data_IF_789370951366
#
_entry.id   IF_789370951366
#
_cell.length_a   1.000
_cell.length_b   1.000
_cell.length_c   1.000
_cell.angle_alpha   90.00
_cell.angle_beta   90.00
_cell.angle_gamma   90.00
#
_symmetry.space_group_name_H-M   'P 1'
#
loop_
_entity.id
_entity.type
_entity.pdbx_description
1 polymer ?
#
# COMPACT_ATOMS: atom_id res chain seq x y z
N UNK A 1 17.34 -0.88 32.60
CA UNK A 1 18.03 -1.13 31.31
C UNK A 1 17.68 -0.99 29.98
N UNK A 2 16.63 -1.45 29.48
CA UNK A 2 15.24 -1.59 28.69
C UNK A 2 14.77 0.04 28.53
N UNK A 3 14.33 0.49 29.58
CA UNK A 3 13.67 1.99 29.40
C UNK A 3 14.20 2.82 28.68
N UNK A 4 15.71 2.87 28.97
CA UNK A 4 16.84 4.19 28.75
C UNK A 4 16.83 3.84 27.20
N UNK A 5 16.97 2.56 26.93
CA UNK A 5 17.30 2.21 25.43
C UNK A 5 16.02 2.72 24.14
N UNK A 6 14.66 2.51 24.90
CA UNK A 6 13.43 2.61 24.40
C UNK A 6 13.16 4.12 24.30
N UNK A 7 13.51 5.18 25.33
CA UNK A 7 13.99 6.63 24.97
C UNK A 7 14.99 7.16 24.08
N UNK A 8 16.13 6.27 23.55
CA UNK A 8 16.65 6.77 22.67
C UNK A 8 16.30 6.30 21.24
N UNK A 9 15.09 5.64 21.27
CA UNK A 9 14.85 5.56 19.48
C UNK A 9 13.87 6.03 19.60
N UNK A 10 12.89 6.06 20.42
CA UNK A 10 11.49 7.28 20.76
C UNK A 10 12.69 8.67 20.65
N UNK A 11 13.74 9.08 20.96
CA UNK A 11 14.32 10.68 20.78
C UNK A 11 14.62 10.83 19.45
N UNK A 12 15.35 9.61 18.96
CA UNK A 12 15.92 9.93 17.15
C UNK A 12 14.46 10.00 16.51
N UNK A 13 13.39 8.92 16.65
CA UNK A 13 12.41 9.13 16.01
C UNK A 13 11.65 10.34 15.60
N UNK A 14 11.52 10.86 16.93
CA UNK A 14 11.04 12.60 17.07
C UNK A 14 12.01 13.17 16.55
N UNK A 15 13.48 13.58 16.53
CA UNK A 15 14.06 14.34 15.89
C UNK A 15 13.99 13.98 14.16
N UNK A 16 13.29 12.57 13.37
CA UNK A 16 13.68 12.69 12.22
C UNK A 16 11.89 12.78 11.52
N UNK A 17 10.99 13.13 12.50
CA UNK A 17 9.58 13.02 12.49
C UNK A 17 9.61 14.78 12.54
N UNK A 18 9.99 15.30 13.76
CA UNK A 18 9.54 17.00 13.94
C UNK A 18 10.51 17.99 13.02
N UNK A 19 11.35 16.95 12.32
CA UNK A 19 12.65 17.78 11.29
C UNK A 19 11.64 18.30 9.55
N UNK A 20 11.61 20.00 9.48
CA UNK A 20 10.81 20.34 8.33
C UNK A 20 11.54 19.93 6.85
N UNK A 21 12.94 19.68 6.86
CA UNK A 21 14.26 19.29 6.03
C UNK A 21 13.77 17.84 5.12
N UNK A 22 13.22 16.66 5.73
CA UNK A 22 13.33 15.32 5.35
C UNK A 22 11.59 15.30 5.14
N UNK A 23 11.56 15.80 3.47
CA UNK A 23 10.06 15.83 2.73
C UNK A 23 9.55 14.26 2.89
N UNK A 24 8.81 13.76 3.01
CA UNK A 24 8.03 12.25 2.37
C UNK A 24 8.30 12.17 0.98
N UNK A 25 9.23 10.47 1.12
CA UNK A 25 9.19 9.67 1.99
C UNK A 25 10.72 9.72 2.57
N UNK A 26 11.45 10.59 2.83
CA UNK A 26 12.89 10.46 3.49
C UNK A 26 12.81 10.46 4.92
N UNK A 27 12.27 10.85 5.45
CA UNK A 27 11.77 10.71 7.06
C UNK A 27 11.68 9.35 7.29
N UNK A 28 10.20 8.86 6.47
CA UNK A 28 10.30 7.09 6.67
C UNK A 28 10.94 6.65 6.38
N UNK A 29 12.07 6.70 5.41
CA UNK A 29 12.84 6.05 5.06
C UNK A 29 14.31 5.78 5.69
N UNK A 30 14.85 6.87 6.61
CA UNK A 30 15.59 7.17 7.76
C UNK A 30 14.74 6.36 8.86
N UNK A 31 13.68 6.77 9.49
CA UNK A 31 13.33 6.16 10.43
C UNK A 31 12.97 4.89 9.66
N UNK A 32 13.37 3.76 8.75
CA UNK A 32 12.89 2.29 8.72
C UNK A 32 14.86 1.97 8.68
N UNK A 33 15.66 3.06 8.52
CA UNK A 33 16.92 2.22 8.95
C UNK A 33 16.88 2.08 10.59
N UNK A 34 16.15 2.79 11.40
CA UNK A 34 16.28 2.65 12.94
C UNK A 34 15.81 1.33 13.58
N UNK A 35 14.45 1.03 12.83
CA UNK A 35 13.40 0.50 13.03
C UNK A 35 13.42 -0.79 12.52
N UNK A 36 14.63 -1.55 11.23
CA UNK A 36 14.77 -2.13 11.21
C UNK A 36 16.07 -2.83 11.83
N UNK A 37 16.80 -2.02 12.04
CA UNK A 37 18.30 -2.40 12.51
C UNK A 37 18.34 -3.64 13.09
N UNK A 38 19.19 -4.33 13.35
CA UNK A 38 19.81 -5.77 14.36
C UNK A 38 19.58 -5.27 15.54
N UNK A 39 19.98 -3.89 15.51
CA UNK A 39 20.15 -2.99 16.87
C UNK A 39 19.56 -1.75 16.94
N UNK A 40 18.43 -1.18 17.04
CA UNK A 40 17.49 -0.35 16.97
C UNK A 40 18.21 0.81 17.95
N UNK A 41 18.47 0.75 18.97
CA UNK A 41 18.98 1.65 19.73
C UNK A 41 20.18 1.86 19.61
N UNK A 42 21.04 0.95 19.10
CA UNK A 42 22.27 1.65 18.14
C UNK A 42 22.60 2.30 16.95
N UNK A 43 21.25 1.95 16.33
CA UNK A 43 20.97 2.52 15.17
C UNK A 43 20.66 3.94 15.44
N UNK A 44 19.75 4.43 16.56
CA UNK A 44 19.25 5.71 17.38
C UNK A 44 20.54 6.22 17.71
N UNK A 45 21.15 6.14 18.02
CA UNK A 45 22.47 6.43 19.09
C UNK A 45 23.27 6.89 18.27
N UNK A 46 23.59 6.42 16.72
CA UNK A 46 24.35 7.31 15.77
C UNK A 46 23.66 7.78 15.19
N UNK A 47 22.48 7.71 14.57
CA UNK A 47 21.79 9.04 14.10
C UNK A 47 21.53 10.10 14.91
N UNK A 48 21.36 10.18 16.55
CA UNK A 48 21.83 10.97 17.22
C UNK A 48 22.71 11.59 17.60
N UNK A 49 23.82 10.70 17.44
CA UNK A 49 25.63 11.50 17.56
C UNK A 49 25.97 12.42 15.97
N UNK A 50 25.42 11.67 14.77
CA UNK A 50 25.56 12.55 13.62
C UNK A 50 25.11 13.85 13.85
N UNK A 51 24.37 13.78 14.43
CA UNK A 51 23.15 15.34 13.98
C UNK A 51 23.40 15.82 15.15
N UNK A 52 24.06 17.13 15.01
CA UNK A 52 24.75 18.02 16.14
C UNK A 52 23.54 19.17 16.56
N UNK A 53 23.58 19.78 17.13
CA UNK A 53 22.38 20.41 17.75
C UNK A 53 22.84 22.08 17.10
N UNK A 54 22.27 22.83 15.89
CA UNK A 54 22.46 23.84 15.31
C UNK A 54 22.19 23.76 13.40
N UNK A 55 22.82 24.88 12.99
CA UNK A 55 22.76 25.18 11.34
C UNK A 55 23.22 23.84 10.65
N UNK A 56 23.65 23.20 11.27
CA UNK A 56 23.97 21.98 9.96
C UNK A 56 23.50 20.31 10.09
N UNK A 57 22.28 20.19 11.32
CA UNK A 57 21.06 19.51 10.88
C UNK A 57 20.54 19.02 10.22
N UNK A 58 20.47 19.95 9.39
CA UNK A 58 19.46 19.79 8.05
C UNK A 58 20.48 18.98 6.88
N UNK A 59 21.26 19.33 6.82
CA UNK A 59 22.58 18.83 5.99
C UNK A 59 23.10 17.18 6.54
N UNK A 60 23.23 17.43 7.96
CA UNK A 60 23.37 15.82 8.31
C UNK A 60 22.75 14.90 8.12
N UNK A 61 21.29 15.15 8.17
CA UNK A 61 20.08 14.48 8.34
C UNK A 61 20.08 14.01 6.68
N UNK A 62 20.09 15.00 5.61
CA UNK A 62 20.04 14.76 4.08
C UNK A 62 21.44 13.50 4.08
N UNK A 63 22.26 13.94 4.24
CA UNK A 63 23.69 13.28 4.56
C UNK A 63 23.35 11.53 4.64
N UNK A 64 22.87 11.65 5.77
CA UNK A 64 22.25 10.05 6.25
C UNK A 64 21.18 9.60 5.65
N UNK A 65 20.09 10.35 4.96
CA UNK A 65 19.50 9.85 3.94
C UNK A 65 19.94 9.58 2.07
N UNK A 66 21.03 9.85 1.78
CA UNK A 66 21.83 10.14 0.82
C UNK A 66 22.72 8.71 1.14
N UNK A 67 23.43 8.41 2.49
CA UNK A 67 24.18 7.30 2.39
C UNK A 67 23.59 6.17 2.13
N UNK A 68 22.44 6.21 3.18
CA UNK A 68 21.04 5.08 3.43
C UNK A 68 20.66 4.64 1.73
N UNK A 69 20.12 5.52 0.92
CA UNK A 69 19.55 5.37 -0.31
C UNK A 69 20.70 4.82 -1.00
N UNK A 70 21.98 4.87 -0.84
CA UNK A 70 23.12 4.63 -2.07
C UNK A 70 23.51 3.16 -1.25
N UNK A 71 23.03 2.86 0.11
CA UNK A 71 23.40 1.54 0.69
C UNK A 71 22.28 0.87 0.04
N UNK A 72 21.10 1.10 -0.11
CA UNK A 72 20.03 0.35 -0.54
C UNK A 72 20.03 -0.11 -2.24
N UNK A 73 20.44 1.11 -2.92
CA UNK A 73 20.43 1.07 -4.35
C UNK A 73 21.36 0.32 -5.20
N UNK A 74 22.24 0.31 -3.95
CA UNK A 74 23.56 -0.96 -4.24
C UNK A 74 23.63 -2.16 -4.19
N UNK A 75 22.64 -2.60 -3.97
CA UNK A 75 21.68 -4.02 -3.48
C UNK A 75 20.83 -4.21 -4.12
N UNK A 76 19.61 -3.23 -4.67
CA UNK A 76 18.52 -3.39 -4.99
C UNK A 76 18.26 -2.77 -6.85
N UNK A 77 19.45 -1.94 -7.24
CA UNK A 77 19.16 -1.14 -8.73
C UNK A 77 20.24 -2.26 -9.27
N UNK A 78 21.27 -1.85 -8.86
CA UNK A 78 22.45 -1.74 -8.87
C UNK A 78 23.09 -3.07 -8.12
N UNK A 79 22.82 -4.04 -7.75
CA UNK A 79 23.38 -5.28 -7.52
C UNK A 79 23.75 -6.34 -8.48
N UNK A 80 24.74 -7.29 -7.76
CA UNK A 80 25.23 -7.92 -9.02
C UNK A 80 24.45 -9.18 -8.67
N UNK A 81 24.52 -10.27 -9.43
CA UNK A 81 24.23 -11.27 -9.18
C UNK A 81 25.18 -12.08 -9.09
N UNK A 82 25.31 -12.89 -7.62
CA UNK A 82 26.32 -13.89 -7.54
C UNK A 82 26.12 -14.98 -8.20
N UNK A 83 28.14 -15.74 -9.07
CA UNK A 83 27.92 -16.72 -9.75
C UNK A 83 26.42 -17.67 -10.24
N UNK A 84 26.08 -17.94 -11.43
CA UNK A 84 24.51 -18.67 -11.16
C UNK A 84 25.06 -19.97 -10.91
N UNK A 85 24.39 -21.07 -9.86
CA UNK A 85 24.93 -22.60 -9.60
C UNK A 85 25.32 -23.23 -10.53
N UNK A 86 26.64 -24.06 -10.75
CA UNK A 86 26.64 -25.43 -11.81
C UNK A 86 25.18 -26.43 -11.45
N UNK A 87 25.40 -27.09 -12.35
CA UNK A 87 24.38 -28.20 -12.33
C UNK A 87 24.04 -29.10 -11.23
N UNK A 88 25.06 -29.17 -10.80
CA UNK A 88 25.26 -30.11 -10.04
C UNK A 88 24.60 -29.29 -8.06
N UNK A 89 24.90 -27.88 -8.32
CA UNK A 89 24.71 -26.97 -7.18
C UNK A 89 23.16 -27.21 -7.57
N UNK A 90 22.69 -26.72 -8.53
CA UNK A 90 21.25 -26.79 -8.70
C UNK A 90 20.47 -27.95 -8.50
N UNK A 91 21.21 -28.84 -8.67
CA UNK A 91 20.13 -30.14 -8.31
C UNK A 91 19.89 -29.88 -6.54
N UNK A 92 20.82 -29.95 -6.17
CA UNK A 92 21.68 -29.67 -4.52
C UNK A 92 20.10 -29.00 -4.06
N UNK A 93 19.89 -27.71 -4.58
CA UNK A 93 19.38 -26.54 -4.18
C UNK A 93 17.50 -27.66 -4.94
N UNK A 94 17.26 -28.05 -5.86
CA UNK A 94 15.99 -28.53 -6.24
C UNK A 94 15.65 -29.60 -5.00
N UNK A 95 16.50 -30.25 -4.36
CA UNK A 95 16.56 -31.55 -3.85
C UNK A 95 16.43 -30.76 -2.48
N UNK A 96 16.67 -29.82 -1.84
CA UNK A 96 16.96 -29.11 -0.55
C UNK A 96 15.57 -28.83 -0.40
N UNK A 97 15.01 -27.44 -1.27
CA UNK A 97 13.93 -26.99 -1.13
C UNK A 97 12.37 -27.76 -2.14
N UNK A 98 12.77 -29.34 -1.99
CA UNK A 98 11.67 -30.03 -2.14
C UNK A 98 10.62 -29.89 -3.47
N UNK A 99 11.57 -29.45 -4.33
CA UNK A 99 10.90 -28.79 -5.74
C UNK A 99 9.58 -28.22 -5.72
N UNK A 100 9.50 -26.80 -4.82
CA UNK A 100 8.99 -26.09 -4.55
C UNK A 100 9.41 -24.73 -4.24
N UNK A 101 8.15 -23.67 -4.52
CA UNK A 101 8.87 -22.13 -3.93
C UNK A 101 8.92 -22.18 -2.69
N UNK A 102 10.11 -21.81 -1.90
CA UNK A 102 10.21 -21.72 -0.62
C UNK A 102 9.65 -20.28 0.28
N UNK A 103 9.32 -19.22 -0.74
CA UNK A 103 8.57 -18.62 -0.47
C UNK A 103 6.98 -18.92 0.17
N UNK A 104 6.45 -19.36 -1.43
CA UNK A 104 4.92 -19.64 -1.71
C UNK A 104 4.56 -20.76 -1.32
N UNK A 105 5.41 -22.02 -1.06
CA UNK A 105 4.92 -23.52 -1.18
C UNK A 105 4.60 -23.98 -2.07
N UNK A 106 4.23 -23.22 -3.17
CA UNK A 106 3.83 -23.73 -4.08
C UNK A 106 4.59 -24.47 -5.41
N UNK A 107 4.13 -25.79 -6.12
CA UNK A 107 5.21 -26.27 -7.40
C UNK A 107 5.46 -25.26 -8.62
N UNK A 108 6.04 -25.50 -9.22
CA UNK A 108 6.04 -24.62 -10.75
C UNK A 108 4.76 -24.67 -11.19
N UNK A 109 4.47 -23.44 -12.39
CA UNK A 109 3.46 -23.73 -13.31
C UNK A 109 3.72 -23.14 -13.93
N UNK A 110 2.86 -23.13 -15.58
CA UNK A 110 3.39 -22.77 -17.17
C UNK A 110 3.54 -21.09 -16.78
N UNK A 111 2.44 -20.45 -16.16
CA UNK A 111 2.69 -19.12 -16.33
C UNK A 111 3.79 -18.60 -14.90
N UNK A 112 4.54 -19.73 -14.40
CA UNK A 112 4.94 -18.84 -12.95
C UNK A 112 6.04 -20.09 -12.88
N UNK A 113 6.90 -19.82 -13.12
CA UNK A 113 7.95 -20.93 -13.41
C UNK A 113 8.87 -21.09 -11.83
N UNK A 114 9.26 -22.12 -11.15
CA UNK A 114 10.51 -22.39 -10.21
C UNK A 114 11.83 -22.17 -11.31
N UNK A 115 12.24 -20.87 -10.59
CA UNK A 115 13.88 -20.36 -10.81
C UNK A 115 14.76 -20.55 -9.29
N UNK A 116 15.84 -21.03 -9.49
CA UNK A 116 17.50 -20.64 -8.67
C UNK A 116 17.78 -19.58 -8.58
N UNK A 117 17.25 -18.72 -7.65
CA UNK A 117 17.59 -17.67 -7.49
C UNK A 117 18.80 -16.96 -5.91
N UNK A 118 19.78 -16.02 -6.03
CA UNK A 118 20.22 -15.82 -4.71
C UNK A 118 19.26 -14.90 -4.10
N UNK A 119 19.45 -15.35 -2.64
CA UNK A 119 18.61 -14.77 -1.57
C UNK A 119 18.92 -13.26 -1.30
N UNK A 120 20.18 -12.50 -1.85
CA UNK A 120 20.53 -11.20 -1.90
C UNK A 120 21.01 -11.37 -2.96
N UNK A 121 21.13 -10.19 -3.43
CA UNK A 121 22.27 -9.43 -4.23
C UNK A 121 23.35 -8.55 -3.74
N UNK A 122 24.54 -9.12 -4.70
CA UNK A 122 25.94 -8.82 -4.27
C UNK A 122 25.73 -7.10 -4.08
N UNK A 123 26.16 -6.12 -3.43
CA UNK A 123 26.24 -4.90 -3.01
C UNK A 123 26.97 -4.32 -4.03
N UNK A 124 27.42 -4.14 -5.38
CA UNK A 124 27.78 -4.26 -6.69
C UNK A 124 29.21 -2.47 -6.26
N UNK A 125 28.23 -1.49 -6.15
CA UNK A 125 29.01 -0.12 -5.70
C UNK A 125 30.30 -0.45 -4.54
N UNK A 126 29.73 -1.37 -3.44
CA UNK A 126 30.29 -1.40 -2.21
C UNK A 126 32.11 -2.02 -2.57
N UNK A 127 31.38 -2.95 -3.64
CA UNK A 127 32.52 -4.05 -4.13
C UNK A 127 33.95 -3.59 -4.86
N UNK A 128 33.50 -1.76 -5.68
CA UNK A 128 34.77 -1.46 -6.08
C UNK A 128 35.57 -0.78 -4.83
N UNK A 129 34.78 -0.71 -3.89
CA UNK A 129 35.52 0.21 -2.54
C UNK A 129 36.37 -0.82 -1.95
N UNK A 130 35.78 -2.16 -1.18
CA UNK A 130 36.50 -3.07 -0.96
C UNK A 130 36.84 -4.31 -1.34
N UNK A 131 38.41 -4.54 -2.21
CA UNK A 131 38.49 -6.28 -2.52
C UNK A 131 38.09 -7.41 -1.72
N UNK A 132 38.54 -7.04 -0.55
CA UNK A 132 38.45 -7.81 0.61
C UNK A 132 36.64 -8.70 0.67
N UNK A 133 35.84 -7.78 1.04
CA UNK A 133 34.69 -8.15 1.10
C UNK A 133 33.86 -9.17 -0.27
N UNK A 134 34.26 -8.34 -1.42
CA UNK A 134 34.32 -9.26 -2.81
C UNK A 134 35.00 -10.54 -2.79
N UNK A 135 36.21 -10.64 -1.99
CA UNK A 135 36.74 -12.12 -1.71
C UNK A 135 36.20 -12.96 -1.30
N UNK A 136 34.98 -12.35 -0.50
CA UNK A 136 34.27 -13.21 1.09
C UNK A 136 33.09 -13.88 0.36
N UNK A 137 32.33 -12.57 -0.24
CA UNK A 137 31.51 -13.13 -1.43
C UNK A 137 31.08 -14.17 -2.19
N UNK A 138 32.29 -14.23 -2.47
CA UNK A 138 32.58 -15.15 -3.67
C UNK A 138 33.15 -17.16 -3.09
N UNK A 139 32.90 -16.83 -2.01
CA UNK A 139 33.35 -17.90 -0.85
C UNK A 139 31.68 -18.64 -0.53
N UNK A 140 30.82 -17.78 -0.70
CA UNK A 140 29.72 -17.61 -0.48
C UNK A 140 29.58 -19.66 -0.89
N UNK A 141 29.41 -20.52 -0.34
CA UNK A 141 28.67 -21.69 -1.22
C UNK A 141 27.04 -21.34 -1.84
N UNK A 142 26.92 -21.73 -3.03
CA UNK A 142 25.97 -21.69 -3.64
C UNK A 142 24.49 -22.17 -3.20
N UNK A 143 24.77 -23.44 -2.37
CA UNK A 143 23.51 -23.82 -1.56
C UNK A 143 23.13 -22.77 -0.72
N UNK A 144 24.32 -22.18 0.28
CA UNK A 144 24.00 -21.28 1.30
C UNK A 144 22.75 -19.57 0.64
N UNK A 145 23.43 -19.24 -0.32
CA UNK A 145 23.12 -17.98 -0.74
C UNK A 145 22.30 -18.25 -2.05
N UNK A 146 21.61 -19.27 -2.46
CA UNK A 146 20.48 -19.30 -3.52
C UNK A 146 19.59 -20.14 -2.95
N UNK A 147 18.10 -20.22 -3.42
CA UNK A 147 16.89 -21.01 -3.08
C UNK A 147 16.05 -21.01 -4.25
N UNK A 148 15.06 -22.26 -4.28
CA UNK A 148 14.13 -22.65 -5.44
C UNK A 148 13.15 -21.58 -5.15
N UNK A 149 12.64 -20.67 -6.03
CA UNK A 149 11.32 -20.14 -6.06
C UNK A 149 10.91 -19.54 -7.43
N UNK A 150 9.77 -19.20 -6.92
CA UNK A 150 8.41 -19.22 -8.57
C UNK A 150 9.50 -17.56 -8.84
N UNK A 151 8.89 -17.66 -10.10
CA UNK A 151 9.36 -16.65 -10.77
C UNK A 151 8.68 -14.74 -10.12
N UNK A 152 7.24 -15.35 -10.08
CA UNK A 152 6.36 -13.63 -9.34
C UNK A 152 6.91 -13.89 -8.20
N UNK A 153 7.33 -14.78 -7.26
CA UNK A 153 7.74 -14.49 -5.83
C UNK A 153 9.35 -13.95 -5.60
N UNK A 154 9.76 -14.23 -6.63
CA UNK A 154 11.10 -13.55 -6.56
C UNK A 154 11.41 -11.96 -6.91
N UNK A 155 10.30 -11.84 -7.88
CA UNK A 155 10.06 -10.30 -8.28
C UNK A 155 9.32 -9.84 -7.26
N UNK A 156 8.31 -10.22 -6.01
CA UNK A 156 7.78 -9.56 -5.03
C UNK A 156 8.80 -9.58 -3.95
N UNK A 157 9.76 -10.92 -3.88
CA UNK A 157 10.49 -10.38 -2.45
C UNK A 157 11.51 -9.15 -2.93
N UNK A 158 12.45 -9.49 -3.99
CA UNK A 158 13.57 -8.63 -4.90
C UNK A 158 12.76 -6.94 -4.57
N UNK A 159 11.60 -6.56 -4.68
CA UNK A 159 10.78 -5.36 -4.62
C UNK A 159 10.50 -5.08 -3.41
N UNK A 160 10.60 -5.59 -2.03
CA UNK A 160 10.73 -5.52 -0.92
C UNK A 160 9.10 -5.53 -0.34
N UNK A 161 8.38 -6.51 -1.28
CA UNK A 161 7.10 -6.51 -1.03
C UNK A 161 6.91 -7.68 0.11
N UNK A 162 7.82 -8.75 0.03
CA UNK A 162 7.22 -9.81 1.15
C UNK A 162 8.68 -10.14 1.73
N UNK A 163 8.60 -9.96 3.27
CA UNK A 163 9.63 -9.79 3.64
C UNK A 163 9.45 -11.78 4.98
N UNK A 164 10.71 -12.17 5.20
CA UNK A 164 10.53 -12.89 5.66
C UNK A 164 11.04 -12.89 7.45
N UNK A 165 10.33 -13.11 8.36
CA UNK A 165 10.28 -12.78 9.51
C UNK A 165 10.87 -14.40 10.29
N UNK A 166 12.14 -14.31 10.75
CA UNK A 166 12.12 -15.37 11.86
C UNK A 166 11.41 -15.43 13.09
N UNK A 167 10.94 -16.68 13.25
CA UNK A 167 9.94 -16.88 14.47
C UNK A 167 11.20 -17.43 15.72
N UNK A 168 11.05 -16.42 16.75
CA UNK A 168 11.49 -16.78 18.31
C UNK A 168 10.73 -17.58 18.78
N UNK A 169 11.15 -18.62 19.70
CA UNK A 169 12.29 -19.18 19.50
C UNK A 169 12.82 -20.11 19.06
N UNK A 170 12.31 -20.35 17.55
CA UNK A 170 12.44 -21.56 16.60
C UNK A 170 13.51 -21.00 15.48
N UNK A 171 14.28 -21.50 15.66
CA UNK A 171 15.79 -21.00 14.77
C UNK A 171 15.64 -20.84 13.44
N UNK A 172 14.74 -21.80 12.98
CA UNK A 172 14.41 -22.25 11.78
C UNK A 172 13.05 -22.37 11.03
N UNK A 173 12.27 -21.96 11.61
CA UNK A 173 10.76 -21.21 11.00
C UNK A 173 10.93 -19.72 10.79
N UNK A 174 10.31 -19.51 9.61
CA UNK A 174 9.88 -18.33 9.57
C UNK A 174 8.58 -18.01 8.94
N UNK A 175 8.10 -16.44 8.91
CA UNK A 175 6.69 -16.16 8.61
C UNK A 175 6.90 -15.21 7.35
N UNK A 176 5.52 -15.57 6.59
CA UNK A 176 5.65 -14.79 5.59
C UNK A 176 5.38 -12.98 6.29
N UNK A 177 5.88 -11.98 6.02
CA UNK A 177 5.53 -10.46 6.32
C UNK A 177 5.20 -9.67 5.07
N UNK A 178 4.02 -8.98 5.15
CA UNK A 178 3.79 -7.75 3.87
C UNK A 178 4.67 -7.13 4.11
N UNK A 179 5.15 -5.97 3.29
CA UNK A 179 5.46 -4.85 3.41
C UNK A 179 4.68 -4.08 2.24
N UNK A 180 3.70 -3.51 3.00
CA UNK A 180 2.17 -2.79 2.02
C UNK A 180 2.54 -1.10 2.35
N UNK A 181 3.84 -1.00 2.06
CA UNK A 181 3.86 0.35 1.54
C UNK A 181 4.31 0.96 0.23
N UNK A 182 2.82 2.63 0.02
CA UNK A 182 2.69 2.53 -1.25
C UNK A 182 1.71 1.78 -1.88
N UNK A 183 1.67 2.06 -3.27
CA UNK A 183 0.42 1.67 -4.08
C UNK A 183 1.09 0.19 -3.90
N UNK A 184 0.73 -0.69 -3.59
CA UNK A 184 0.68 -2.16 -3.75
C UNK A 184 -0.37 -3.27 -3.20
N UNK A 185 -0.72 -4.14 -4.74
CA UNK A 185 -1.43 -4.91 -3.97
C UNK A 185 -1.04 -6.20 -3.72
N UNK A 186 -1.29 -6.96 -2.68
CA UNK A 186 -0.76 -8.70 -2.53
C UNK A 186 -0.83 -9.26 -3.84
N UNK A 187 -0.09 -9.32 -4.52
CA UNK A 187 0.23 -9.93 -6.09
C UNK A 187 0.82 -11.46 -6.02
N UNK A 188 0.87 -12.24 -5.20
CA UNK A 188 1.27 -13.08 -4.81
C UNK A 188 0.57 -14.24 -4.28
N UNK A 189 0.23 -15.29 -4.71
CA UNK A 189 -0.74 -16.73 -4.18
C UNK A 189 0.39 -17.82 -3.22
N UNK A 190 -0.02 -17.56 -2.18
CA UNK A 190 0.67 -18.47 -0.94
C UNK A 190 -0.18 -19.44 -0.69
N UNK A 191 0.67 -20.77 -0.21
CA UNK A 191 0.25 -21.33 0.43
C UNK A 191 0.08 -21.91 1.73
N UNK A 192 -0.55 -21.09 2.97
CA UNK A 192 -0.11 -20.86 4.21
C UNK A 192 0.33 -19.91 4.71
N UNK A 193 1.04 -20.00 6.03
CA UNK A 193 1.73 -18.26 6.38
C UNK A 193 3.03 -18.65 6.57
N UNK A 194 3.92 -19.78 6.18
CA UNK A 194 4.68 -20.33 6.50
C UNK A 194 5.64 -20.68 5.20
N UNK A 195 7.04 -20.33 4.85
CA UNK A 195 7.53 -20.22 4.11
C UNK A 195 8.67 -22.22 4.02
N UNK A 196 8.55 -22.67 2.82
CA UNK A 196 9.45 -23.45 3.32
C UNK A 196 10.90 -23.87 2.97
N UNK A 197 11.34 -23.40 4.11
CA UNK A 197 12.75 -22.88 4.70
C UNK A 197 13.01 -23.89 5.71
N UNK A 198 12.30 -25.43 5.89
CA UNK A 198 12.11 -25.80 7.37
C UNK A 198 12.79 -26.16 7.59
N UNK A 199 12.83 -27.46 8.93
CA UNK A 199 13.90 -28.14 9.61
C UNK A 199 14.49 -29.01 8.89
N UNK A 200 15.61 -28.65 8.66
CA UNK A 200 16.16 -30.21 7.97
C UNK A 200 17.30 -30.58 9.37
N UNK A 201 17.57 -30.47 10.34
CA UNK A 201 18.33 -30.23 11.13
C UNK A 201 18.54 -32.04 11.53
N UNK A 202 17.83 -33.00 11.15
CA UNK A 202 17.68 -34.70 11.52
C UNK A 202 18.07 -34.76 10.08
N UNK A 203 17.91 -34.18 9.34
CA UNK A 203 18.11 -34.94 7.75
C UNK A 203 19.51 -34.54 6.73
N UNK A 204 20.74 -33.85 7.53
CA UNK A 204 22.09 -33.87 7.21
C UNK A 204 22.11 -32.79 6.14
N UNK A 205 20.67 -32.02 5.87
CA UNK A 205 20.42 -30.92 4.74
C UNK A 205 21.34 -29.34 4.94
N UNK A 206 21.90 -29.34 4.41
CA UNK A 206 22.10 -27.65 4.28
C UNK A 206 21.25 -27.02 4.47
N UNK A 207 21.25 -25.58 4.74
CA UNK A 207 20.06 -24.99 4.90
C UNK A 207 20.30 -23.21 3.96
N UNK A 208 19.61 -22.79 3.49
CA UNK A 208 19.42 -21.12 3.04
C UNK A 208 20.12 -20.27 4.56
N UNK A 209 21.29 -19.80 4.38
CA UNK A 209 22.05 -19.01 5.42
C UNK A 209 20.93 -17.75 5.86
N UNK A 210 20.70 -17.92 7.37
CA UNK A 210 19.90 -17.36 7.36
C UNK A 210 20.20 -15.67 7.67
N UNK A 211 21.14 -15.39 7.61
CA UNK A 211 22.09 -13.99 7.57
C UNK A 211 21.20 -13.02 6.52
N UNK A 212 21.45 -14.03 5.11
CA UNK A 212 20.73 -13.21 3.93
C UNK A 212 19.29 -13.00 3.89
N UNK A 213 18.55 -13.79 4.57
CA UNK A 213 17.06 -13.77 4.89
C UNK A 213 17.01 -12.53 5.91
N UNK A 214 17.43 -12.57 6.54
CA UNK A 214 17.70 -11.63 7.56
C UNK A 214 17.86 -10.05 7.43
N UNK A 215 18.64 -10.45 6.26
CA UNK A 215 19.35 -8.88 5.86
C UNK A 215 18.47 -8.43 4.75
N UNK A 216 17.90 -9.23 4.27
CA UNK A 216 17.11 -8.57 2.80
C UNK A 216 15.59 -8.10 4.10
N UNK A 217 15.37 -8.76 4.74
CA UNK A 217 14.19 -8.41 5.93
C UNK A 217 14.13 -7.08 6.08
N UNK A 218 15.24 -6.79 6.73
CA UNK A 218 15.52 -5.52 7.73
C UNK A 218 15.63 -4.38 6.25
N UNK A 219 15.95 -4.26 4.85
CA UNK A 219 16.19 -3.85 3.69
C UNK A 219 14.63 -3.63 2.97
N UNK A 220 13.74 -4.88 3.30
CA UNK A 220 12.37 -4.74 2.70
C UNK A 220 11.62 -2.91 2.72
N UNK A 221 11.50 -2.84 3.76
CA UNK A 221 10.50 -1.30 4.26
C UNK A 221 11.60 -0.02 3.23
N UNK A 222 12.44 0.06 3.85
CA UNK A 222 13.80 0.69 2.66
C UNK A 222 13.12 0.74 0.94
N UNK A 223 13.53 -0.12 1.04
CA UNK A 223 13.35 -0.90 -0.58
C UNK A 223 12.04 0.15 -1.12
N UNK A 224 10.66 -0.20 -0.25
CA UNK A 224 9.23 0.43 -0.74
C UNK A 224 9.57 1.82 -0.24
N UNK A 225 10.15 2.27 0.59
CA UNK A 225 10.30 3.80 0.23
C UNK A 225 11.10 4.58 -0.13
N UNK A 226 11.93 3.62 -1.15
CA UNK A 226 12.48 4.15 -2.01
C UNK A 226 11.55 4.36 -3.96
N UNK A 227 10.68 3.27 -3.55
CA UNK A 227 9.96 2.98 -4.82
C UNK A 227 8.81 4.06 -4.29
N UNK A 228 8.35 3.99 -3.56
CA UNK A 228 7.80 5.35 -3.27
C UNK A 228 7.84 7.11 -3.57
N UNK A 229 9.36 7.04 -3.13
CA UNK A 229 10.15 8.58 -3.73
C UNK A 229 9.88 8.65 -4.87
N UNK A 230 10.32 7.25 -5.82
CA UNK A 230 10.42 7.36 -7.63
C UNK A 230 9.47 7.85 -8.09
N UNK A 231 7.85 7.20 -7.06
CA UNK A 231 6.76 7.22 -7.87
C UNK A 231 5.84 8.84 -7.78
N UNK A 232 5.92 9.32 -6.71
CA UNK A 232 5.84 10.96 -6.04
C UNK A 232 6.84 11.77 -7.26
N UNK A 233 8.22 11.45 -7.68
CA UNK A 233 8.54 12.09 -8.72
C UNK A 233 8.31 12.02 -10.22
N UNK A 234 7.71 10.60 -10.49
CA UNK A 234 7.44 10.07 -11.66
C UNK A 234 5.77 11.06 -11.74
N UNK A 235 4.89 11.15 -10.57
CA UNK A 235 3.72 11.84 -10.24
C UNK A 235 3.98 13.50 -11.14
N UNK A 236 4.78 13.82 -10.01
CA UNK A 236 4.81 15.37 -10.09
C UNK A 236 5.24 15.89 -11.14
N UNK A 237 6.24 15.08 -12.26
CA UNK A 237 6.40 14.77 -13.88
C UNK A 237 5.16 15.07 -14.29
N UNK A 238 3.98 13.77 -14.83
CA UNK A 238 3.09 13.67 -15.09
C UNK A 238 2.20 14.66 -15.05
N UNK A 239 2.11 15.21 -13.97
CA UNK A 239 1.18 16.74 -13.63
C UNK A 239 1.49 17.59 -14.18
N UNK A 240 2.43 18.02 -14.38
CA UNK A 240 3.33 19.47 -14.89
C UNK A 240 3.12 19.10 -16.43
N UNK A 241 2.73 18.09 -17.06
CA UNK A 241 2.64 17.80 -18.60
C UNK A 241 0.94 17.36 -18.78
N UNK A 242 0.29 17.09 -18.37
CA UNK A 242 -1.18 16.89 -18.52
C UNK A 242 -1.98 18.38 -18.10
N UNK A 243 -2.28 18.86 -19.46
CA UNK A 243 -3.00 19.82 -19.53
C UNK A 243 -4.16 19.20 -20.58
N UNK A 244 -5.68 18.63 -20.45
CA UNK A 244 -6.35 18.66 -21.43
C UNK A 244 -7.97 18.05 -20.89
N UNK A 245 -9.05 18.76 -21.44
CA UNK A 245 -10.48 18.40 -21.55
C UNK A 245 -10.82 17.56 -21.87
N UNK A 246 -12.26 16.73 -21.61
CA UNK A 246 -12.97 15.39 -21.84
C UNK A 246 -14.20 15.76 -22.94
N UNK A 247 -13.92 14.62 -24.21
CA UNK A 247 -15.22 14.75 -25.01
C UNK A 247 -16.07 13.39 -24.42
N UNK A 248 -17.80 13.53 -25.02
CA UNK A 248 -18.60 12.85 -24.81
C UNK A 248 -18.73 11.28 -25.45
N UNK A 249 -19.59 10.81 -25.28
CA UNK A 249 -20.44 9.54 -26.14
C UNK A 249 -21.81 9.37 -25.34
N UNK A 250 -22.18 8.64 -26.64
CA UNK A 250 -23.57 7.99 -27.08
C UNK A 250 -23.42 6.26 -27.22
N UNK A 251 -24.49 5.63 -28.05
CA UNK A 251 -25.11 5.02 -26.73
C UNK A 251 -25.20 3.78 -27.73
N UNK A 252 -25.01 2.76 -26.10
CA UNK A 252 -24.85 0.98 -26.52
C UNK A 252 -24.98 0.72 -25.24
N UNK A 253 -25.00 1.35 -23.92
CA UNK A 253 -24.73 1.71 -22.93
C UNK A 253 -24.80 0.62 -22.15
N UNK A 254 -25.89 -0.50 -22.05
CA UNK A 254 -26.09 -1.53 -21.05
C UNK A 254 -25.39 -2.64 -21.22
N UNK A 255 -25.90 -3.28 -22.65
CA UNK A 255 -24.63 -4.50 -22.63
C UNK A 255 -23.64 -3.89 -22.69
N UNK A 256 -22.72 -3.05 -23.10
CA UNK A 256 -21.41 -2.52 -23.03
C UNK A 256 -21.00 -2.34 -21.30
N UNK A 257 -21.96 -1.75 -20.59
CA UNK A 257 -21.78 -1.96 -19.08
C UNK A 257 -21.60 -3.70 -18.15
N UNK A 258 -22.68 -4.34 -18.77
CA UNK A 258 -22.45 -6.27 -18.56
C UNK A 258 -21.11 -6.24 -18.89
N UNK A 259 -20.61 -6.21 -19.88
CA UNK A 259 -19.06 -6.54 -20.63
C UNK A 259 -17.93 -6.02 -19.81
N UNK A 260 -18.33 -4.68 -19.32
CA UNK A 260 -17.39 -3.81 -18.67
C UNK A 260 -17.01 -4.38 -17.45
N UNK A 261 -18.33 -4.43 -16.67
CA UNK A 261 -18.55 -5.54 -15.54
C UNK A 261 -17.52 -6.61 -15.16
N UNK A 262 -17.93 -7.45 -16.01
CA UNK A 262 -17.02 -8.50 -16.34
C UNK A 262 -15.69 -8.72 -16.22
N UNK A 263 -15.20 -7.45 -17.31
CA UNK A 263 -13.52 -7.31 -17.78
C UNK A 263 -13.48 -6.37 -16.34
N UNK A 264 -13.80 -5.59 -15.58
CA UNK A 264 -13.71 -4.18 -14.52
C UNK A 264 -13.41 -5.77 -13.69
N UNK A 265 -13.86 -6.14 -13.27
CA UNK A 265 -13.95 -7.63 -12.15
C UNK A 265 -12.40 -8.16 -12.20
N UNK A 266 -12.30 -8.96 -13.21
CA UNK A 266 -11.10 -9.52 -14.18
C UNK A 266 -9.84 -8.61 -13.92
N UNK A 267 -9.64 -6.99 -14.06
CA UNK A 267 -8.44 -6.17 -14.38
C UNK A 267 -8.43 -5.80 -12.80
N UNK A 268 -9.38 -5.48 -12.06
CA UNK A 268 -9.26 -4.77 -10.81
C UNK A 268 -10.15 -5.04 -9.38
N UNK A 269 -10.31 -6.36 -9.69
CA UNK A 269 -11.22 -7.54 -8.46
C UNK A 269 -12.21 -7.02 -8.01
N UNK A 270 -12.17 -7.58 -6.48
CA UNK A 270 -13.18 -7.01 -5.54
C UNK A 270 -12.99 -5.37 -5.35
N UNK A 271 -13.85 -4.56 -4.94
CA UNK A 271 -14.16 -3.41 -4.24
C UNK A 271 -14.18 -3.47 -2.86
N UNK A 272 -13.23 -2.53 -1.80
CA UNK A 272 -13.79 -2.43 -0.40
C UNK A 272 -15.35 -2.69 -0.73
N UNK A 273 -16.02 -2.13 -1.04
CA UNK A 273 -17.86 -3.00 -0.84
C UNK A 273 -18.16 -3.88 -2.17
N UNK A 274 -18.94 -5.00 -1.58
CA UNK A 274 -19.61 -5.69 -2.27
C UNK A 274 -20.70 -4.87 -3.02
N UNK A 275 -20.64 -4.08 -2.98
CA UNK A 275 -21.83 -3.42 -3.92
C UNK A 275 -21.38 -2.50 -4.97
N UNK A 276 -19.79 -1.87 -4.35
CA UNK A 276 -19.57 -1.61 -5.87
C UNK A 276 -18.33 -2.06 -7.16
N UNK A 277 -18.41 -1.81 -7.59
CA UNK A 277 -17.52 -2.56 -8.93
C UNK A 277 -16.68 -1.57 -9.95
N UNK A 278 -15.59 -1.23 -9.89
CA UNK A 278 -14.88 -0.53 -10.60
C UNK A 278 -14.99 -1.01 -12.54
N UNK A 279 -15.20 -0.54 -12.98
CA UNK A 279 -14.95 -0.98 -14.47
C UNK A 279 -13.81 -0.04 -15.11
N UNK A 280 -13.67 -0.46 -16.48
CA UNK A 280 -12.58 0.59 -17.43
C UNK A 280 -12.97 1.75 -17.79
N UNK A 281 -12.04 2.66 -18.27
CA UNK A 281 -12.27 4.03 -17.92
C UNK A 281 -12.34 4.95 -17.22
N UNK A 282 -11.95 4.46 -16.08
CA UNK A 282 -12.35 5.20 -14.81
C UNK A 282 -13.52 5.65 -13.84
N UNK A 283 -14.27 4.29 -14.73
CA UNK A 283 -15.96 4.38 -14.51
C UNK A 283 -16.29 3.24 -13.17
N UNK A 284 -17.77 3.62 -12.40
CA UNK A 284 -17.81 2.48 -11.20
C UNK A 284 -19.32 2.55 -11.47
N UNK A 285 -19.71 1.40 -11.18
CA UNK A 285 -20.91 0.94 -10.80
C UNK A 285 -21.41 0.30 -9.35
N UNK A 286 -22.19 0.73 -9.28
CA UNK A 286 -23.02 0.65 -7.55
C UNK A 286 -24.30 -0.21 -7.65
N UNK A 287 -24.35 -0.93 -7.22
CA UNK A 287 -25.58 -1.90 -6.64
C UNK A 287 -25.71 -1.26 -5.78
N UNK A 288 -27.64 -1.05 -6.02
CA UNK A 288 -28.54 -0.57 -4.89
C UNK A 288 -29.88 -1.08 -4.95
N UNK A 289 -30.41 -1.49 -3.44
CA UNK A 289 -32.03 -1.58 -3.77
C UNK A 289 -33.35 -0.90 -3.74
N UNK A 290 -33.14 -0.17 -3.07
CA UNK A 290 -33.53 0.94 -2.62
C UNK A 290 -33.38 2.59 -2.92
N UNK A 291 -31.50 3.00 -2.87
CA UNK A 291 -31.29 4.34 -2.83
C UNK A 291 -30.66 4.64 -4.15
N UNK A 292 -30.78 4.42 -5.28
CA UNK A 292 -30.12 4.77 -6.52
C UNK A 292 -30.71 6.39 -6.92
N UNK A 293 -32.03 6.86 -6.47
CA UNK A 293 -32.41 8.16 -7.14
C UNK A 293 -32.26 8.80 -6.37
N UNK A 294 -32.29 8.40 -4.81
CA UNK A 294 -32.05 9.12 -3.62
C UNK A 294 -30.16 9.67 -3.51
N UNK A 295 -29.31 8.41 -4.08
CA UNK A 295 -28.32 8.98 -4.04
C UNK A 295 -27.76 9.87 -5.47
N UNK A 296 -28.29 9.19 -6.75
CA UNK A 296 -28.29 10.31 -7.57
C UNK A 296 -28.51 11.78 -7.75
N UNK A 297 -29.58 12.26 -7.03
CA UNK A 297 -30.27 13.42 -6.69
C UNK A 297 -29.47 14.06 -5.79
N UNK A 298 -28.97 13.18 -4.72
CA UNK A 298 -27.54 14.18 -3.74
C UNK A 298 -26.52 14.51 -4.40
N UNK A 299 -25.87 13.72 -5.23
CA UNK A 299 -24.74 14.01 -6.10
C UNK A 299 -25.01 15.03 -7.22
N UNK A 300 -26.30 15.00 -7.71
CA UNK A 300 -26.53 16.56 -8.58
C UNK A 300 -26.77 17.81 -7.52
N UNK A 301 -27.64 17.31 -6.63
CA UNK A 301 -27.09 19.16 -5.93
C UNK A 301 -26.21 19.48 -5.36
N UNK A 302 -25.37 18.54 -4.85
CA UNK A 302 -23.58 19.08 -4.26
C UNK A 302 -22.86 19.16 -5.44
N UNK A 303 -22.92 18.50 -6.92
CA UNK A 303 -22.28 19.24 -8.17
C UNK A 303 -23.30 20.65 -8.31
N UNK A 304 -24.48 21.15 -8.45
CA UNK A 304 -25.07 21.66 -8.41
C UNK A 304 -24.43 23.53 -7.97
N UNK A 305 -24.60 23.09 -6.35
CA UNK A 305 -24.36 23.75 -5.53
C UNK A 305 -23.31 24.00 -4.46
N UNK A 306 -22.28 23.39 -5.02
CA UNK A 306 -20.93 22.95 -3.91
C UNK A 306 -19.31 23.18 -5.08
N UNK A 307 -18.58 23.61 -4.55
CA UNK A 307 -17.38 22.79 -5.79
C UNK A 307 -16.54 22.04 -5.31
N UNK A 308 -17.35 20.83 -4.51
CA UNK A 308 -17.18 19.27 -3.56
C UNK A 308 -17.01 18.43 -5.02
N UNK A 309 -15.50 17.92 -4.91
CA UNK A 309 -15.73 16.90 -5.98
C UNK A 309 -16.66 16.07 -5.66
N UNK A 310 -17.45 15.48 -6.89
CA UNK A 310 -18.22 14.18 -6.59
C UNK A 310 -18.48 13.35 -7.80
N UNK A 311 -18.82 12.30 -7.75
CA UNK A 311 -18.84 11.57 -8.65
C UNK A 311 -20.64 11.63 -9.64
N UNK A 312 -20.17 12.32 -10.83
CA UNK A 312 -20.89 12.44 -12.17
C UNK A 312 -21.66 11.29 -12.24
N UNK A 313 -23.10 11.46 -12.10
CA UNK A 313 -24.09 10.11 -12.61
C UNK A 313 -24.04 10.34 -14.25
N UNK A 314 -23.49 9.57 -14.71
CA UNK A 314 -23.91 8.91 -16.33
C UNK A 314 -25.41 8.59 -16.57
N UNK A 315 -25.55 7.68 -15.79
CA UNK A 315 -26.54 6.62 -15.95
C UNK A 315 -27.21 5.80 -15.13
N UNK A 316 -29.14 5.45 -14.90
CA UNK A 316 -29.25 4.27 -14.05
C UNK A 316 -29.25 3.09 -14.92
N UNK A 317 -29.02 1.80 -14.42
CA UNK A 317 -29.19 0.66 -15.18
C UNK A 317 -29.78 -0.22 -14.07
N UNK A 318 -31.37 -0.50 -14.64
CA UNK A 318 -31.83 -1.60 -14.05
C UNK A 318 -31.91 -3.01 -14.61
N UNK A 319 -31.39 -3.93 -13.84
CA UNK A 319 -31.64 -5.22 -14.46
C UNK A 319 -33.09 -5.97 -13.98
N UNK A 320 -33.75 -7.08 -13.76
CA UNK A 320 -34.79 -7.41 -13.50
C UNK A 320 -34.57 -8.06 -12.23
N UNK A 321 -33.77 -7.94 -10.82
CA UNK A 321 -33.18 -8.15 -9.48
C UNK A 321 -32.48 -7.04 -8.85
N UNK A 322 -32.29 -5.46 -9.72
CA UNK A 322 -31.39 -4.88 -9.26
C UNK A 322 -31.02 -3.44 -9.81
N UNK A 323 -30.64 -2.15 -9.26
CA UNK A 323 -30.60 -0.59 -9.75
C UNK A 323 -29.42 -0.89 -9.41
N UNK A 324 -28.24 -0.27 -10.70
CA UNK A 324 -27.38 0.02 -10.62
C UNK A 324 -27.06 1.60 -11.03
N UNK A 325 -26.47 1.93 -10.38
CA UNK A 325 -25.80 3.54 -10.21
C UNK A 325 -24.29 3.45 -11.21
N UNK A 326 -24.48 3.89 -12.61
CA UNK A 326 -23.32 4.23 -13.19
C UNK A 326 -22.39 5.99 -12.84
N UNK A 327 -21.33 5.46 -12.18
CA UNK A 327 -20.91 7.16 -12.43
C UNK A 327 -19.31 7.18 -13.07
N UNK A 328 -18.49 8.58 -13.09
CA UNK A 328 -17.46 8.65 -13.49
C UNK A 328 -16.72 8.29 -12.30
N UNK A 329 -15.47 7.77 -11.87
CA UNK A 329 -14.60 7.78 -11.38
C UNK A 329 -14.47 9.38 -10.58
N UNK A 330 -13.60 9.82 -9.64
CA UNK A 330 -13.15 10.58 -8.87
C UNK A 330 -11.89 10.49 -9.58
N UNK A 331 -10.92 11.36 -9.68
CA UNK A 331 -8.91 11.28 -9.81
C UNK A 331 -8.78 11.38 -8.78
N UNK A 332 -7.61 10.72 -8.37
CA UNK A 332 -6.76 10.26 -7.06
C UNK A 332 -6.98 9.13 -6.32
N UNK A 333 -6.76 9.08 -5.21
CA UNK A 333 -6.25 8.06 -4.52
C UNK A 333 -7.45 8.30 -3.16
N UNK A 334 -7.97 7.30 -2.89
CA UNK A 334 -9.16 6.75 -1.71
C UNK A 334 -7.56 7.81 -0.27
N UNK A 335 -8.30 8.21 0.41
CA UNK A 335 -7.15 9.07 1.30
C UNK A 335 -6.57 8.21 2.53
N UNK A 336 -7.24 6.73 3.01
CA UNK A 336 -6.63 5.74 3.61
C UNK A 336 -5.29 5.23 2.84
N UNK A 337 -5.36 5.24 1.54
CA UNK A 337 -4.56 4.53 0.88
C UNK A 337 -2.93 5.25 1.15
N UNK A 338 -3.47 6.81 1.11
CA UNK A 338 -2.18 8.05 0.99
C UNK A 338 -1.89 8.29 2.15
N UNK A 339 -2.66 7.71 3.63
CA UNK A 339 -2.25 8.61 4.92
C UNK A 339 -0.77 8.68 4.84
N UNK A 340 -0.72 7.68 5.22
CA UNK A 340 1.28 7.52 5.17
C UNK A 340 2.00 8.35 4.61
N UNK A 341 1.84 9.14 3.35
CA UNK A 341 2.23 10.26 2.28
C UNK A 341 2.00 11.20 2.85
N UNK A 342 1.16 12.02 3.61
CA UNK A 342 0.85 13.18 3.92
C UNK A 342 2.17 13.90 5.40
N UNK A 343 2.29 14.76 4.58
CA UNK A 343 3.27 15.96 5.84
C UNK A 343 1.90 16.35 6.80
N UNK A 344 2.51 17.16 7.51
CA UNK A 344 1.86 17.72 8.39
C UNK A 344 0.91 18.85 8.03
N UNK A 345 2.13 19.74 6.92
CA UNK A 345 1.48 20.84 5.98
C UNK A 345 -0.07 19.85 4.97
N UNK A 346 0.36 18.77 4.70
CA UNK A 346 -0.96 18.19 3.53
C UNK A 346 -2.10 17.88 4.50
N UNK A 347 -1.82 17.39 6.23
CA UNK A 347 -2.59 17.36 6.53
C UNK A 347 -3.61 18.77 7.48
N UNK A 348 -3.01 19.76 7.34
CA UNK A 348 -3.50 20.95 7.89
C UNK A 348 -4.32 21.33 6.25
N UNK A 349 -3.57 21.36 5.57
CA UNK A 349 -4.72 21.77 4.09
C UNK A 349 -5.97 20.57 3.87
N UNK A 350 -5.78 19.27 4.08
CA UNK A 350 -6.89 18.57 4.22
C UNK A 350 -8.02 19.08 4.95
N UNK A 351 -7.49 19.19 6.30
CA UNK A 351 -8.66 19.83 7.42
C UNK A 351 -9.20 21.01 6.70
N UNK A 352 -8.72 22.00 6.69
CA UNK A 352 -9.03 23.12 5.77
C UNK A 352 -10.08 23.09 4.41
N UNK A 353 -9.47 22.29 3.68
CA UNK A 353 -10.84 21.59 2.12
C UNK A 353 -11.61 21.22 2.81
N UNK A 354 -11.51 20.27 3.88
CA UNK A 354 -12.57 19.37 4.16
C UNK A 354 -13.99 20.42 4.98
N UNK A 355 -13.45 20.92 5.80
CA UNK A 355 -14.16 22.48 6.59
C UNK A 355 -14.76 23.17 5.21
N UNK A 356 -13.99 23.26 4.81
CA UNK A 356 -14.49 24.08 3.66
C UNK A 356 -15.70 23.07 2.44
N UNK A 357 -15.29 22.20 2.35
CA UNK A 357 -16.75 21.26 1.74
C UNK A 357 -17.81 21.00 2.53
N UNK A 358 -17.63 20.58 3.74
CA UNK A 358 -18.62 20.59 4.96
C UNK A 358 -19.64 21.53 4.91
N UNK A 359 -19.03 23.24 4.98
CA UNK A 359 -19.57 24.50 5.16
C UNK A 359 -20.69 24.52 4.00
N UNK A 360 -19.94 24.18 2.75
CA UNK A 360 -20.72 24.25 1.34
C UNK A 360 -21.88 23.47 1.07
N UNK A 361 -21.56 22.31 1.32
CA UNK A 361 -22.73 20.97 1.82
C UNK A 361 -24.27 21.62 2.69
N UNK A 362 -23.56 21.97 3.60
CA UNK A 362 -24.62 22.44 4.37
C UNK A 362 -25.21 23.96 4.19
N UNK A 363 -24.58 24.39 3.45
CA UNK A 363 -25.25 25.69 2.70
C UNK A 363 -26.43 25.45 1.18
N UNK A 364 -26.11 24.62 1.09
CA UNK A 364 -27.52 23.75 -0.42
C UNK A 364 -29.12 23.96 0.52
N UNK A 365 -29.27 24.61 -0.30
CA UNK A 365 -31.35 24.97 0.17
C UNK A 365 -31.38 23.74 0.03
N UNK A 366 -32.68 23.76 0.97
CA UNK A 366 -33.67 22.43 1.40
C UNK A 366 -34.50 22.25 0.05
N UNK A 367 -34.83 21.16 -0.24
CA UNK A 367 -35.65 20.17 -1.47
C UNK A 367 -36.91 20.17 -0.92
N UNK A 368 -37.38 20.10 0.63
CA UNK A 368 -38.49 19.93 0.12
C UNK A 368 -39.60 20.74 1.22
N UNK A 369 -40.43 20.80 1.92
CA UNK A 369 -41.32 22.02 2.16
C UNK A 369 -40.49 22.72 3.27
N UNK A 370 -40.50 24.34 3.34
CA UNK A 370 -39.74 24.78 4.47
C UNK A 370 -39.86 24.08 6.02
N UNK A 371 -38.92 23.89 6.56
CA UNK A 371 -38.81 23.30 7.91
C UNK A 371 -39.03 21.90 7.76
N UNK A 372 -38.51 21.05 7.08
CA UNK A 372 -38.68 19.57 7.30
C UNK A 372 -37.84 19.04 7.01
N UNK A 373 -37.35 18.03 8.24
CA UNK A 373 -36.25 16.96 8.04
C UNK A 373 -36.64 16.10 6.92
N UNK A 374 -35.98 15.69 5.53
CA UNK A 374 -36.26 14.74 4.60
C UNK A 374 -35.37 14.37 3.72
N UNK A 375 -35.09 13.36 3.17
CA UNK A 375 -33.98 12.91 2.04
C UNK A 375 -34.18 14.35 0.92
N UNK A 376 -32.90 13.47 -0.05
CA UNK A 376 -32.70 14.31 -0.77
C UNK A 376 -34.11 14.83 -2.15
N UNK A 377 -34.87 13.94 -2.18
CA UNK A 377 -36.12 14.22 -2.95
C UNK A 377 -37.47 14.60 -1.90
N UNK A 378 -37.23 15.31 -1.00
CA UNK A 378 -37.93 15.44 0.01
C UNK A 378 -38.61 14.53 0.81
N UNK A 379 -38.82 13.24 0.56
CA UNK A 379 -39.22 12.20 0.96
C UNK A 379 -38.96 11.91 2.57
N UNK A 380 -39.00 10.41 2.85
CA UNK A 380 -38.26 9.87 4.42
C UNK A 380 -37.07 9.74 4.08
N UNK A 381 -36.41 9.82 5.43
CA UNK A 381 -35.18 9.65 5.48
C UNK A 381 -34.72 7.65 5.93
N UNK A 382 -33.94 7.38 4.92
CA UNK A 382 -33.18 6.16 5.63
C UNK A 382 -31.88 5.64 6.24
N UNK A 383 -31.47 5.48 7.03
CA UNK A 383 -30.08 5.50 7.66
C UNK A 383 -30.26 3.92 8.54
N UNK A 384 -29.12 3.38 7.92
CA UNK A 384 -29.27 1.73 8.75
C UNK A 384 -29.48 1.90 10.02
N UNK A 385 -28.35 2.66 10.88
CA UNK A 385 -28.37 2.82 12.21
C UNK A 385 -29.55 3.09 12.73
N UNK A 386 -30.64 3.75 12.04
CA UNK A 386 -31.96 4.04 12.87
C UNK A 386 -33.15 2.76 12.14
N UNK A 387 -33.70 1.98 12.78
CA UNK A 387 -34.45 1.24 12.39
C UNK A 387 -34.03 0.58 11.11
N UNK A 388 -32.85 -0.25 11.07
CA UNK A 388 -32.42 -0.86 9.86
C UNK A 388 -32.69 -0.51 8.89
N UNK A 389 -32.53 1.05 8.61
CA UNK A 389 -32.39 1.42 7.48
C UNK A 389 -34.60 1.35 6.84
N UNK A 390 -35.15 1.22 7.51
CA UNK A 390 -36.24 1.56 7.06
C UNK A 390 -36.79 3.17 7.31
N UNK A 391 -37.81 3.21 6.24
CA UNK A 391 -37.84 4.90 5.67
C UNK A 391 -38.27 5.41 7.14
N UNK A 392 -38.18 6.72 7.60
CA UNK A 392 -38.33 7.67 9.04
C UNK A 392 -38.89 8.93 8.09
N UNK A 393 -39.81 9.55 8.73
CA UNK A 393 -40.52 10.87 8.70
C UNK A 393 -41.04 11.04 6.59
N UNK A 394 -40.78 12.00 6.13
CA UNK A 394 -40.38 13.07 6.53
C UNK A 394 -41.15 13.65 7.83
N UNK A 395 -39.83 14.77 8.68
CA UNK A 395 -40.57 15.16 9.92
C UNK A 395 -40.37 16.84 9.66
N UNK A 396 -41.65 17.45 10.53
CA UNK A 396 -41.95 18.75 10.43
C UNK A 396 -41.17 19.38 11.83
N UNK A 397 -40.60 20.42 11.90
CA UNK A 397 -39.63 21.06 12.48
C UNK A 397 -40.13 21.77 13.64
N UNK A 398 -41.82 21.76 13.61
CA UNK A 398 -42.89 22.53 14.53
C UNK A 398 -43.49 21.11 14.95
N UNK A 399 -42.47 20.47 15.74
CA UNK A 399 -43.10 20.02 16.94
C UNK A 399 -42.13 20.34 18.18
N UNK A 400 -42.80 20.67 18.59
CA UNK A 400 -42.61 20.86 20.48
C UNK A 400 -44.25 20.83 20.65
N UNK A 401 -43.86 19.70 21.57
CA UNK A 401 -44.74 19.59 22.74
C UNK A 401 -46.24 18.47 22.02
N UNK A 402 -46.30 17.44 22.01
CA UNK A 402 -46.61 15.93 22.57
C UNK A 402 -46.04 14.68 23.07
N UNK A 403 -44.84 14.67 23.59
CA UNK A 403 -44.36 13.34 24.75
C UNK A 403 -45.29 13.73 26.33
N UNK A 404 -46.34 13.24 26.27
CA UNK A 404 -47.40 12.91 27.55
C UNK A 404 -48.59 12.00 26.64
N UNK A 405 -48.74 10.74 27.59
CA UNK A 405 -49.25 9.72 27.12
C UNK A 405 -49.21 9.40 25.66
N UNK A 406 -47.85 7.82 25.90
CA UNK A 406 -48.41 6.67 26.31
C UNK A 406 -47.28 5.58 26.51
#
# INVERSE_FOLDING_TARGET
>A
MEPLLEETVDKALSLIRDEPCLPHPLGKLLSSFITQAVDPPLAAAHVLSYCHSGQHREAELRALVSDWTFIIESITKHGTTPPAPDSRAQTRILKRDGNRCCITGKPASLSDPLVVMPVVLAPSRWLEAELAYTERLKRVDPIDGHWLVRRSAAKAYRNGLVKLHRLHPSMIEYRIGWCLIGTVEPMIDVDGQYPLLGDHSRSGIRKVDARFIGTHARLASSMRWLEVRKQIADNETAIAQAGVRPTTSRPGLVSAVCQMFRIGHHLYGSTSSLAVSRLPFGLYLKSTSEGAFNESNALGLIHKYTSVPVPRVLDLVADSRNTYLLTTGLRGEPLARAMDMLSDRDCQEFVDQMQSFISQIRAIPPVGPKNHICNTLGQACSDPRIRDGNPIGPFDWHIKSSASSL
#
